data_IF_622649641540
#
_entry.id   IF_622649641540
#
_cell.length_a   1.000
_cell.length_b   1.000
_cell.length_c   1.000
_cell.angle_alpha   90.00
_cell.angle_beta   90.00
_cell.angle_gamma   90.00
#
_symmetry.space_group_name_H-M   'P 1'
#
loop_
_entity.id
_entity.type
_entity.pdbx_description
1 polymer ?
#
# COMPACT_ATOMS: atom_id res chain seq x y z
N UNK A 1 4.21 2.30 -7.91
CA UNK A 1 4.93 1.38 -7.00
C UNK A 1 4.07 0.23 -6.65
N UNK A 2 2.65 0.09 -7.14
CA UNK A 2 1.77 -0.92 -7.17
C UNK A 2 1.27 -1.11 -5.61
N UNK A 3 1.20 -2.36 -4.97
CA UNK A 3 1.20 -2.89 -3.61
C UNK A 3 -0.20 -3.00 -3.36
N UNK A 4 -1.48 -3.90 -4.46
CA UNK A 4 -2.25 -4.29 -4.42
C UNK A 4 -2.16 -5.86 -4.14
N UNK A 5 -3.53 -6.48 -3.48
CA UNK A 5 -3.53 -7.72 -3.07
C UNK A 5 -2.36 -8.39 -2.54
N UNK A 6 -2.00 -7.89 -1.42
CA UNK A 6 -0.76 -8.65 -1.00
C UNK A 6 -1.58 -9.95 0.06
N UNK A 7 -0.82 -11.20 -0.33
CA UNK A 7 -1.54 -12.16 0.42
C UNK A 7 -0.09 -13.14 1.10
N UNK A 8 -0.59 -12.21 2.92
CA UNK A 8 0.11 -12.43 3.55
C UNK A 8 0.69 -13.79 4.20
N UNK A 9 -0.32 -14.47 3.77
CA UNK A 9 -0.10 -16.04 4.39
C UNK A 9 1.35 -16.88 3.73
N UNK A 10 1.62 -16.24 2.39
CA UNK A 10 2.90 -16.25 2.33
C UNK A 10 4.07 -16.16 2.94
N UNK A 11 3.95 -14.74 3.80
CA UNK A 11 5.13 -14.96 4.70
C UNK A 11 5.16 -15.24 5.88
N UNK A 12 3.65 -15.58 6.45
CA UNK A 12 3.40 -16.33 7.61
C UNK A 12 4.21 -17.96 7.12
N UNK A 13 4.72 -18.55 6.28
CA UNK A 13 5.32 -19.67 5.67
C UNK A 13 6.62 -19.13 5.79
N UNK A 14 7.15 -18.21 5.63
CA UNK A 14 8.56 -17.89 5.59
C UNK A 14 9.57 -17.61 6.77
N UNK A 15 10.38 -18.02 7.25
CA UNK A 15 10.81 -18.29 8.10
C UNK A 15 12.17 -16.91 8.73
N UNK A 16 12.29 -16.35 7.72
CA UNK A 16 12.77 -15.18 7.47
C UNK A 16 12.52 -13.91 7.48
N UNK A 17 10.93 -14.25 6.90
CA UNK A 17 10.05 -13.15 7.51
C UNK A 17 9.41 -12.85 9.02
N UNK A 18 9.16 -14.22 8.92
CA UNK A 18 8.84 -14.55 10.73
C UNK A 18 9.68 -14.28 11.96
N UNK A 19 11.30 -14.17 11.30
CA UNK A 19 12.29 -14.20 12.34
C UNK A 19 12.26 -12.40 12.35
N UNK A 20 11.98 -11.58 11.07
CA UNK A 20 12.51 -10.57 10.85
C UNK A 20 11.35 -9.93 11.69
N UNK A 21 10.01 -10.40 11.42
CA UNK A 21 8.87 -9.70 12.60
C UNK A 21 9.25 -9.06 13.71
N UNK A 22 9.51 -10.96 14.45
CA UNK A 22 10.35 -11.10 15.95
C UNK A 22 11.50 -10.30 16.27
N UNK A 23 12.29 -9.93 15.35
CA UNK A 23 13.47 -9.13 15.76
C UNK A 23 13.16 -7.81 15.88
N UNK A 24 12.11 -7.15 14.98
CA UNK A 24 11.84 -6.04 14.73
C UNK A 24 10.90 -5.60 15.95
N UNK A 25 10.12 -6.33 16.56
CA UNK A 25 9.52 -6.30 17.29
C UNK A 25 7.92 -5.61 16.42
N UNK A 26 7.48 -6.32 15.48
CA UNK A 26 6.08 -6.20 14.66
C UNK A 26 4.92 -6.67 15.38
N UNK A 27 4.09 -6.24 14.82
CA UNK A 27 2.27 -7.37 15.45
C UNK A 27 2.26 -7.92 14.67
N UNK A 28 2.26 -7.91 13.59
CA UNK A 28 2.49 -8.55 12.57
C UNK A 28 3.47 -9.02 11.10
N UNK A 29 2.91 -9.90 9.84
CA UNK A 29 3.87 -9.81 8.59
C UNK A 29 3.16 -8.82 7.91
N UNK A 30 1.96 -8.21 8.09
CA UNK A 30 1.40 -7.16 7.22
C UNK A 30 2.62 -5.81 7.72
N UNK A 31 2.84 -5.60 8.88
CA UNK A 31 3.73 -4.38 9.54
C UNK A 31 5.07 -4.09 8.48
N UNK A 32 5.76 -5.71 8.41
CA UNK A 32 6.19 -5.70 6.93
C UNK A 32 5.84 -4.66 5.53
N UNK A 33 4.43 -5.60 4.99
CA UNK A 33 4.26 -4.59 3.85
C UNK A 33 4.37 -2.98 4.17
N UNK A 34 4.01 -2.56 5.59
CA UNK A 34 3.96 -1.10 5.36
C UNK A 34 5.51 -0.76 5.41
N UNK A 35 5.97 -0.94 6.53
CA UNK A 35 8.01 -0.59 6.34
C UNK A 35 8.39 -0.61 4.74
N UNK A 36 7.86 -2.03 4.16
CA UNK A 36 8.56 -1.96 2.84
C UNK A 36 7.98 -0.45 2.50
N UNK A 37 6.67 -0.77 1.73
CA UNK A 37 6.31 0.50 1.47
C UNK A 37 6.57 2.12 1.48
N UNK A 38 6.69 2.18 2.94
CA UNK A 38 7.35 3.40 3.64
C UNK A 38 8.45 3.37 3.18
N UNK A 39 9.38 2.61 3.33
CA UNK A 39 11.09 2.68 2.77
C UNK A 39 11.19 3.02 1.20
N UNK A 40 10.44 2.16 0.47
CA UNK A 40 10.05 2.43 -0.69
C UNK A 40 9.68 4.28 -1.47
N UNK A 41 8.86 4.38 -0.54
CA UNK A 41 8.48 5.57 -0.47
C UNK A 41 9.41 6.97 -0.42
N UNK A 42 9.89 6.24 0.55
CA UNK A 42 11.42 7.51 1.10
C UNK A 42 12.43 7.08 0.60
N UNK A 43 12.50 6.29 -0.62
CA UNK A 43 13.66 6.25 -1.31
C UNK A 43 13.00 7.13 -2.79
N UNK A 44 12.22 6.81 -2.85
CA UNK A 44 11.65 7.34 -4.63
C UNK A 44 12.01 9.10 -4.25
N UNK A 45 11.39 9.47 -3.06
CA UNK A 45 11.03 11.27 -2.82
C UNK A 45 12.79 11.63 -2.87
N UNK A 46 13.78 10.84 -1.95
CA UNK A 46 15.23 11.23 -1.59
C UNK A 46 15.94 11.03 -3.36
N UNK A 47 16.00 9.99 -3.90
CA UNK A 47 16.32 9.94 -4.52
C UNK A 47 16.38 10.11 -6.28
N UNK A 48 14.64 10.89 -6.33
CA UNK A 48 14.22 11.05 -7.68
C UNK A 48 13.40 12.27 -7.84
N UNK A 49 13.19 13.19 -8.48
CA UNK A 49 12.30 13.95 -8.66
C UNK A 49 10.44 13.18 -9.33
N UNK A 50 10.44 12.03 -8.34
CA UNK A 50 9.12 11.46 -8.96
C UNK A 50 8.42 11.42 -7.98
N UNK A 51 7.04 11.59 -8.12
CA UNK A 51 5.85 11.39 -7.16
C UNK A 51 5.38 9.97 -7.06
N UNK A 52 5.36 9.12 -6.17
CA UNK A 52 5.18 7.66 -5.97
C UNK A 52 3.38 7.56 -6.23
N UNK A 53 2.81 6.63 -7.31
CA UNK A 53 1.81 5.93 -6.97
C UNK A 53 1.42 4.82 -6.34
N UNK A 54 0.66 4.15 -5.48
CA UNK A 54 0.35 2.58 -4.73
C UNK A 54 -1.27 2.57 -4.85
N UNK A 55 -1.73 1.17 -4.99
CA UNK A 55 -3.00 1.28 -4.82
C UNK A 55 -3.75 0.82 -3.37
N UNK A 56 -4.65 1.24 -3.41
CA UNK A 56 -5.30 1.38 -1.83
C UNK A 56 -5.21 0.76 -0.98
N UNK A 57 -5.18 -0.69 -0.89
CA UNK A 57 -4.88 -1.81 -0.64
C UNK A 57 -4.16 -2.02 0.84
N UNK A 58 -2.63 -0.86 0.52
CA UNK A 58 -1.85 -0.48 1.62
C UNK A 58 -2.87 0.27 2.83
N UNK A 59 -3.01 1.26 2.55
CA UNK A 59 -4.12 1.72 3.27
C UNK A 59 -5.24 1.65 3.77
N UNK A 60 -5.86 0.46 3.06
CA UNK A 60 -7.12 -0.23 4.23
C UNK A 60 -6.74 -0.82 4.64
N UNK A 61 -5.65 -1.69 4.74
CA UNK A 61 -5.03 -2.55 5.45
C UNK A 61 -4.46 -2.07 6.73
N UNK A 62 -4.70 -0.79 7.37
CA UNK A 62 -4.21 -0.25 8.23
C UNK A 62 -3.06 0.70 8.23
N UNK A 63 -2.35 0.87 7.01
CA UNK A 63 -0.79 1.44 7.12
C UNK A 63 -0.88 3.23 6.40
N UNK A 64 0.14 4.00 7.37
CA UNK A 64 -0.31 4.85 7.25
C UNK A 64 1.76 5.66 6.15
N UNK A 65 1.13 6.53 5.24
CA UNK A 65 1.87 6.78 4.49
C UNK A 65 2.06 8.15 4.22
N UNK A 66 2.86 9.07 3.99
CA UNK A 66 3.09 10.38 3.47
C UNK A 66 2.12 10.40 2.42
N UNK A 67 1.41 12.21 2.93
CA UNK A 67 0.47 12.70 2.11
C UNK A 67 0.77 13.24 0.27
N UNK A 68 1.99 13.02 0.44
CA UNK A 68 2.72 13.39 -1.29
C UNK A 68 2.43 12.06 -1.99
N UNK A 69 2.09 11.41 -1.20
CA UNK A 69 2.21 9.75 -2.14
C UNK A 69 0.13 9.85 -3.04
N UNK A 70 0.35 9.47 -3.97
CA UNK A 70 -1.18 9.14 -4.81
C UNK A 70 -1.58 7.75 -4.67
N UNK A 71 -2.72 8.27 -4.01
CA UNK A 71 -3.27 6.55 -4.30
C UNK A 71 -4.05 6.51 -5.21
N UNK A 72 -4.46 5.36 -5.82
CA UNK A 72 -5.41 4.66 -6.96
C UNK A 72 -6.51 3.80 -6.42
N UNK A 73 -7.75 4.43 -6.51
CA UNK A 73 -8.45 3.86 -5.67
C UNK A 73 -9.44 2.83 -6.81
N UNK A 74 -9.60 1.49 -6.23
CA UNK A 74 -10.91 0.62 -7.32
C UNK A 74 -11.96 -0.21 -6.06
N UNK A 75 -11.48 -0.27 -4.97
CA UNK A 75 -12.65 -1.19 -4.03
C UNK A 75 -13.58 -0.08 -3.14
N UNK A 76 -12.61 0.64 -2.43
CA UNK A 76 -13.72 1.17 -1.65
C UNK A 76 -13.99 2.45 -2.10
N UNK A 77 -15.09 3.36 -0.99
CA UNK A 77 -15.30 5.09 -1.42
C UNK A 77 -14.00 5.55 -1.56
N UNK A 78 -14.07 6.66 -2.85
CA UNK A 78 -12.75 7.29 -3.02
C UNK A 78 -13.00 8.44 -1.89
N UNK A 79 -13.74 8.99 -0.88
CA UNK A 79 -13.89 9.98 0.03
C UNK A 79 -13.19 9.56 1.71
N UNK A 80 -12.59 7.79 1.22
CA UNK A 80 -11.91 7.24 2.13
C UNK A 80 -10.64 8.19 2.14
N UNK A 81 -10.07 8.11 1.22
CA UNK A 81 -8.58 8.31 1.09
C UNK A 81 -8.75 10.34 0.82
N UNK A 82 -9.68 10.68 0.05
CA UNK A 82 -9.86 12.39 0.01
C UNK A 82 -9.98 13.16 1.47
N UNK A 83 -10.87 12.35 2.22
CA UNK A 83 -10.84 12.97 3.77
C UNK A 83 -9.96 12.81 4.70
N UNK A 84 -8.95 12.07 3.98
CA UNK A 84 -7.59 11.61 4.93
C UNK A 84 -6.61 12.48 4.37
N UNK A 85 -6.82 13.44 2.87
CA UNK A 85 -5.84 14.39 2.77
C UNK A 85 -4.61 13.78 0.87
N UNK A 86 -5.35 12.14 0.83
CA UNK A 86 -4.55 11.87 -0.53
C UNK A 86 -4.90 12.74 -1.58
N UNK A 87 -4.39 12.75 -2.82
CA UNK A 87 -4.63 12.55 -4.27
C UNK A 87 -4.86 11.53 -4.59
N UNK A 88 -5.77 11.54 -5.17
CA UNK A 88 -6.63 10.08 -5.58
C UNK A 88 -6.56 10.07 -7.20
N UNK A 89 -6.03 8.75 -7.67
CA UNK A 89 -7.11 8.37 -8.92
C UNK A 89 -8.10 7.47 -8.81
N UNK A 90 -8.98 7.85 -9.33
CA UNK A 90 -10.17 6.77 -9.61
C UNK A 90 -10.07 5.92 -10.46
N UNK A 91 -9.95 4.82 -9.80
CA UNK A 91 -10.06 3.90 -11.37
C UNK A 91 -11.09 2.47 -10.56
N UNK A 92 -12.12 2.33 -9.97
CA UNK A 92 -13.55 2.04 -9.18
C UNK A 92 -13.60 0.57 -10.68
N UNK A 93 -13.64 -0.09 -10.02
CA UNK A 93 -14.27 -1.96 -10.68
C UNK A 93 -15.33 -1.74 -11.48
N UNK A 94 -16.18 -1.32 -10.19
CA UNK A 94 -17.55 -1.34 -10.94
C UNK A 94 -17.78 0.02 -11.84
N UNK A 95 -17.28 0.21 -12.02
CA UNK A 95 -17.01 1.29 -13.15
C UNK A 95 -16.59 1.52 -14.92
N UNK A 96 -14.78 1.23 -14.36
CA UNK A 96 -14.18 1.33 -14.83
C UNK A 96 -13.03 0.40 -15.23
N UNK A 97 -13.43 -0.99 -14.76
CA UNK A 97 -12.52 -2.11 -15.14
C UNK A 97 -13.25 -2.38 -16.62
N UNK A 98 -12.52 -2.73 -17.53
CA UNK A 98 -12.48 -2.87 -19.14
C UNK A 98 -12.87 -4.32 -19.50
N UNK A 99 -11.99 -5.06 -18.44
CA UNK A 99 -12.03 -6.69 -18.58
C UNK A 99 -13.51 -7.72 -17.99
N UNK A 100 -13.96 -7.07 -17.31
CA UNK A 100 -15.27 -7.28 -16.73
C UNK A 100 -16.38 -7.39 -17.87
N UNK A 101 -16.91 -8.79 -17.95
CA UNK A 101 -17.88 -9.45 -18.29
C UNK A 101 -18.27 -10.94 -18.34
#
# INVERSE_FOLDING_TARGET
TGGDEINTACWELSPDVVKYVKKKGLSSVMDVWFEYTNNLLSFIKKNTKKRAIIWEDAISGGGTFPKDTIVQQWVAPVGNYTSQGFDVIVSSYDYFYLDCG
#
